data_IF_482189468254
#
_entry.id   IF_482189468254
#
_cell.length_a   1.000
_cell.length_b   1.000
_cell.length_c   1.000
_cell.angle_alpha   90.00
_cell.angle_beta   90.00
_cell.angle_gamma   90.00
#
_symmetry.space_group_name_H-M   'P 1'
#
loop_
_entity.id
_entity.type
_entity.pdbx_description
1 polymer ?
#
# COMPACT_ATOMS: atom_id res chain seq x y z
N UNK A 1 25.92 -23.34 4.17
CA UNK A 1 27.40 -23.44 4.60
C UNK A 1 28.34 -23.08 3.05
N UNK A 2 28.92 -21.85 2.27
CA UNK A 2 29.62 -21.58 1.41
C UNK A 2 30.71 -21.96 1.46
N UNK A 3 30.97 -23.39 0.42
CA UNK A 3 32.26 -24.43 0.85
C UNK A 3 33.51 -23.69 -0.42
N UNK A 4 33.28 -22.90 -1.39
CA UNK A 4 34.18 -22.22 -1.69
C UNK A 4 34.50 -20.72 -1.96
N UNK A 5 35.28 -20.04 -2.17
CA UNK A 5 35.48 -18.38 -2.57
C UNK A 5 34.80 -18.10 -3.72
N UNK A 6 34.55 -19.19 -4.68
CA UNK A 6 33.64 -19.02 -5.76
C UNK A 6 31.96 -18.51 -5.62
N UNK A 7 31.64 -19.62 -4.35
CA UNK A 7 30.10 -19.50 -4.52
C UNK A 7 29.39 -18.17 -3.41
N UNK A 8 30.90 -17.23 -2.48
CA UNK A 8 31.03 -16.25 -1.63
C UNK A 8 30.67 -15.31 -3.49
N UNK A 9 32.18 -15.30 -4.10
CA UNK A 9 31.49 -14.23 -4.84
C UNK A 9 30.31 -13.99 -5.97
N UNK A 10 30.03 -15.12 -6.27
CA UNK A 10 28.35 -15.10 -7.13
C UNK A 10 27.37 -14.75 -6.40
N UNK A 11 27.43 -14.73 -4.82
CA UNK A 11 26.65 -14.83 -4.32
C UNK A 11 26.60 -13.10 -4.02
N UNK A 12 27.58 -12.68 -4.03
CA UNK A 12 28.07 -10.95 -3.54
C UNK A 12 27.70 -10.44 -4.62
N UNK A 13 28.30 -10.67 -5.86
CA UNK A 13 27.92 -10.15 -7.20
C UNK A 13 25.93 -10.18 -7.36
N UNK A 14 25.70 -11.58 -6.91
CA UNK A 14 23.93 -11.27 -7.02
C UNK A 14 23.13 -9.88 -6.43
N UNK A 15 23.92 -10.24 -4.93
CA UNK A 15 23.11 -9.03 -3.76
C UNK A 15 23.23 -7.57 -4.48
N UNK A 16 24.52 -7.24 -5.47
CA UNK A 16 25.10 -6.17 -5.23
C UNK A 16 24.41 -5.94 -6.41
N UNK A 17 23.65 -6.75 -7.71
CA UNK A 17 23.08 -6.60 -9.00
C UNK A 17 21.63 -6.09 -8.49
N UNK A 18 21.18 -6.92 -7.70
CA UNK A 18 19.55 -6.38 -7.14
C UNK A 18 19.82 -5.04 -6.27
N UNK A 19 20.49 -4.92 -5.30
CA UNK A 19 20.96 -3.79 -4.69
C UNK A 19 20.48 -2.58 -5.85
N UNK A 20 21.68 -2.75 -6.69
CA UNK A 20 21.30 -1.94 -8.23
C UNK A 20 19.22 -1.57 -8.71
N UNK A 21 19.58 -2.82 -8.78
CA UNK A 21 18.39 -2.83 -9.39
C UNK A 21 17.21 -2.55 -8.48
N UNK A 22 17.24 -2.24 -7.70
CA UNK A 22 16.26 -1.47 -6.45
C UNK A 22 16.49 -0.57 -6.28
N UNK A 23 17.84 0.68 -6.52
CA UNK A 23 18.15 1.77 -6.86
C UNK A 23 17.38 2.46 -7.78
N UNK A 24 17.78 1.60 -9.16
CA UNK A 24 17.33 2.37 -10.47
C UNK A 24 15.94 2.43 -10.12
N UNK A 25 14.88 1.35 -9.84
CA UNK A 25 13.45 1.32 -9.57
C UNK A 25 12.81 2.71 -8.84
N UNK A 26 13.82 2.58 -7.51
CA UNK A 26 13.66 4.26 -7.32
C UNK A 26 13.78 5.06 -7.10
N UNK A 27 14.64 5.56 -8.39
CA UNK A 27 14.76 6.88 -9.30
C UNK A 27 13.88 6.49 -10.16
N UNK A 28 13.46 5.50 -11.43
CA UNK A 28 12.09 5.85 -11.91
C UNK A 28 11.06 6.00 -11.50
N UNK A 29 10.43 5.39 -10.00
CA UNK A 29 9.39 6.12 -9.50
C UNK A 29 9.60 7.40 -8.68
N UNK A 30 10.37 8.32 -8.55
CA UNK A 30 10.31 9.08 -8.58
C UNK A 30 10.23 10.11 -9.49
N UNK A 31 10.99 9.45 -10.65
CA UNK A 31 10.68 10.40 -12.04
C UNK A 31 9.56 10.23 -12.55
N UNK A 32 8.72 9.24 -12.35
CA UNK A 32 7.29 8.55 -12.91
C UNK A 32 6.64 10.07 -12.25
N UNK A 33 7.07 10.53 -10.39
CA UNK A 33 6.41 11.23 -10.18
C UNK A 33 6.60 12.76 -10.29
N UNK A 34 7.69 12.93 -11.12
CA UNK A 34 8.34 14.19 -11.03
C UNK A 34 8.71 14.98 -12.76
N UNK A 35 8.83 13.95 -13.80
CA UNK A 35 8.95 14.65 -14.64
C UNK A 35 7.22 14.11 -15.67
N UNK A 36 7.67 15.53 -16.00
CA UNK A 36 6.11 16.25 -17.08
C UNK A 36 6.21 14.98 -18.19
N UNK A 37 7.26 14.43 -18.69
CA UNK A 37 7.33 13.77 -19.85
C UNK A 37 6.41 12.16 -19.72
N UNK A 38 6.44 11.95 -18.38
CA UNK A 38 6.20 10.29 -17.75
C UNK A 38 4.73 10.58 -17.51
N UNK A 39 4.28 11.91 -17.39
CA UNK A 39 2.90 12.19 -17.03
C UNK A 39 1.87 11.84 -18.23
N UNK A 40 1.43 10.56 -17.66
CA UNK A 40 0.29 9.88 -18.64
C UNK A 40 -1.17 10.21 -18.48
N UNK A 41 -1.48 11.27 -17.34
CA UNK A 41 -2.33 11.95 -16.89
C UNK A 41 -2.55 13.20 -17.38
N UNK A 42 -3.92 14.02 -17.22
CA UNK A 42 -3.99 15.53 -17.24
C UNK A 42 -3.21 16.65 -16.48
N UNK A 43 -2.12 17.51 -16.90
CA UNK A 43 -1.09 18.35 -15.98
C UNK A 43 -1.96 18.18 -14.48
N UNK A 44 -0.85 17.27 -14.03
CA UNK A 44 -0.79 17.07 -12.72
C UNK A 44 -0.82 15.96 -12.47
N UNK A 45 -0.34 15.37 -10.51
CA UNK A 45 -0.07 13.91 -10.33
C UNK A 45 -1.94 13.34 -10.33
N UNK A 46 -2.36 12.49 -11.55
CA UNK A 46 -3.46 12.00 -11.73
C UNK A 46 -3.32 10.47 -11.16
N UNK A 47 -4.83 10.17 -11.08
CA UNK A 47 -4.85 8.90 -10.46
C UNK A 47 -4.14 7.79 -11.09
N UNK A 48 -3.65 8.13 -12.43
CA UNK A 48 -2.89 7.22 -13.01
C UNK A 48 -1.52 7.09 -13.34
N UNK A 49 -0.91 7.81 -12.36
CA UNK A 49 0.44 8.51 -12.06
C UNK A 49 0.81 7.22 -10.59
N UNK A 50 -0.75 7.41 -9.86
CA UNK A 50 -0.33 6.60 -8.69
C UNK A 50 -0.58 5.31 -8.68
N UNK A 51 -1.51 5.21 -9.69
CA UNK A 51 -1.41 3.30 -9.98
C UNK A 51 -0.63 2.68 -10.63
N UNK A 52 0.49 3.46 -11.52
CA UNK A 52 1.67 3.05 -12.39
C UNK A 52 2.70 3.22 -11.15
N UNK A 53 3.14 4.20 -10.38
CA UNK A 53 3.66 3.73 -9.07
C UNK A 53 3.62 2.90 -8.33
N UNK A 54 2.24 2.44 -8.09
CA UNK A 54 1.98 1.71 -7.18
C UNK A 54 2.37 0.11 -7.68
N UNK A 55 2.15 -0.15 -8.59
CA UNK A 55 2.71 -1.31 -9.43
C UNK A 55 4.16 -1.19 -9.45
N UNK A 56 4.76 -0.15 -10.01
CA UNK A 56 6.09 -0.34 -9.77
C UNK A 56 7.07 -0.67 -8.32
N UNK A 57 6.42 0.05 -7.44
CA UNK A 57 6.55 -0.54 -6.21
C UNK A 57 6.17 -1.87 -5.49
N UNK A 58 5.02 -2.22 -5.88
CA UNK A 58 4.73 -3.36 -5.64
C UNK A 58 6.22 -4.40 -6.22
N UNK A 59 6.49 -4.16 -7.41
CA UNK A 59 7.86 -5.29 -8.21
C UNK A 59 8.65 -5.34 -7.16
N UNK A 60 8.74 -3.84 -6.71
CA UNK A 60 10.22 -3.88 -5.95
C UNK A 60 10.28 -4.20 -4.35
N UNK A 61 8.74 -4.15 -4.68
CA UNK A 61 8.58 -4.76 -2.84
C UNK A 61 8.58 -6.55 -3.23
N UNK A 62 8.25 -6.96 -4.22
CA UNK A 62 8.49 -8.93 -4.24
C UNK A 62 9.82 -9.17 -4.57
N UNK A 63 10.54 -8.09 -4.97
CA UNK A 63 12.20 -8.32 -5.68
C UNK A 63 13.05 -8.59 -3.86
N UNK A 64 12.63 -7.36 -2.78
CA UNK A 64 13.17 -7.70 -1.98
C UNK A 64 12.84 -8.59 -0.69
N UNK A 65 11.47 -8.94 -1.09
CA UNK A 65 10.90 -10.01 0.03
C UNK A 65 11.49 -11.44 -0.33
N UNK A 66 11.90 -11.60 -2.10
CA UNK A 66 12.47 -12.75 -2.55
C UNK A 66 13.98 -12.95 -2.19
N UNK A 67 14.47 -11.99 -2.25
CA UNK A 67 16.16 -11.87 -2.27
C UNK A 67 16.49 -11.60 -0.79
N UNK A 68 15.98 -10.60 -0.33
CA UNK A 68 16.89 -10.20 0.57
C UNK A 68 15.90 -10.73 2.17
N UNK A 69 14.75 -10.67 2.10
CA UNK A 69 13.96 -11.61 2.94
C UNK A 69 14.28 -13.06 3.00
N UNK A 70 14.95 -13.61 1.91
CA UNK A 70 15.29 -15.17 1.77
C UNK A 70 14.14 -16.15 1.38
N UNK A 71 12.87 -15.47 1.62
CA UNK A 71 11.57 -16.12 1.61
C UNK A 71 11.55 -17.52 0.77
N UNK A 72 11.95 -17.16 -0.36
CA UNK A 72 12.93 -18.34 -1.54
C UNK A 72 13.31 -19.62 -0.92
N UNK A 73 14.22 -19.57 -0.13
CA UNK A 73 14.29 -20.45 0.96
C UNK A 73 13.61 -21.43 2.05
N UNK A 74 12.46 -20.60 2.46
CA UNK A 74 11.76 -20.92 3.65
C UNK A 74 10.97 -21.81 3.88
N UNK A 75 10.97 -21.92 5.44
CA UNK A 75 9.45 -22.67 5.39
C UNK A 75 7.98 -22.94 5.10
N UNK A 76 6.96 -23.43 4.78
CA UNK A 76 5.95 -22.88 3.98
C UNK A 76 4.88 -22.06 5.32
N UNK A 77 5.09 -22.68 6.61
CA UNK A 77 4.43 -21.39 7.32
C UNK A 77 5.28 -19.59 7.31
N UNK A 78 6.16 -19.10 7.00
CA UNK A 78 6.47 -18.15 6.35
C UNK A 78 5.54 -17.30 5.49
N UNK A 79 5.81 -18.16 4.53
CA UNK A 79 4.98 -17.57 3.33
C UNK A 79 2.73 -17.30 3.67
N UNK A 80 2.65 -18.53 4.25
CA UNK A 80 1.04 -18.27 5.11
C UNK A 80 1.36 -16.97 5.74
N UNK A 81 2.11 -17.29 7.15
CA UNK A 81 1.79 -15.35 7.69
C UNK A 81 2.10 -14.41 6.88
N UNK A 82 3.04 -14.31 6.15
CA UNK A 82 3.23 -13.36 5.05
C UNK A 82 1.55 -13.11 4.19
N UNK A 83 1.20 -14.34 3.79
CA UNK A 83 0.39 -13.94 2.83
C UNK A 83 -0.34 -13.16 3.96
N UNK A 84 -0.86 -13.97 4.53
CA UNK A 84 -1.87 -13.59 6.36
C UNK A 84 -1.96 -12.02 6.33
N UNK A 85 -0.88 -11.62 6.42
CA UNK A 85 -0.71 -10.42 6.89
C UNK A 85 -0.87 -8.84 5.62
N UNK A 86 -0.56 -9.43 4.63
CA UNK A 86 -0.88 -8.93 3.30
C UNK A 86 -2.75 -8.71 3.02
N UNK A 87 -2.91 -9.92 3.27
CA UNK A 87 -4.88 -10.13 3.35
C UNK A 87 -5.19 -9.29 4.49
N UNK A 88 -4.60 -9.01 5.81
CA UNK A 88 -5.18 -8.34 6.44
C UNK A 88 -5.04 -7.08 6.53
N UNK A 89 -3.94 -6.51 5.86
CA UNK A 89 -3.81 -5.11 5.28
C UNK A 89 -4.52 -4.80 4.94
N UNK A 90 -4.82 -5.82 3.75
CA UNK A 90 -5.86 -5.37 2.55
C UNK A 90 -7.53 -5.07 3.17
N UNK A 91 -7.21 -5.80 4.15
CA UNK A 91 -8.71 -5.67 4.75
C UNK A 91 -9.10 -4.37 5.21
N UNK A 92 -8.12 -3.77 6.08
CA UNK A 92 -7.87 -2.56 7.03
C UNK A 92 -7.94 -1.95 6.48
N UNK A 93 -7.37 -1.32 4.97
CA UNK A 93 -7.48 -0.34 3.77
C UNK A 93 -8.41 -0.24 3.42
N UNK A 94 -9.46 -1.37 2.86
CA UNK A 94 -10.59 -1.52 2.22
C UNK A 94 -11.80 -0.67 3.59
N UNK A 95 -11.49 -1.59 4.62
CA UNK A 95 -12.50 -1.35 6.07
C UNK A 95 -12.79 0.42 6.24
N UNK A 96 -11.51 0.94 6.12
CA UNK A 96 -11.06 2.92 6.02
C UNK A 96 -11.39 3.09 5.06
N UNK A 97 -11.45 2.72 3.68
CA UNK A 97 -12.36 3.39 2.48
C UNK A 97 -13.89 3.29 2.55
N UNK A 98 -14.11 2.25 3.16
CA UNK A 98 -15.82 2.13 3.43
C UNK A 98 -16.11 3.03 4.46
N UNK A 99 -15.59 3.29 5.90
CA UNK A 99 -15.73 3.60 6.55
C UNK A 99 -15.97 5.72 6.24
N UNK A 100 -14.97 5.72 5.00
CA UNK A 100 -15.01 7.21 4.60
C UNK A 100 -16.38 7.54 3.55
N UNK A 101 -16.72 6.27 3.15
CA UNK A 101 -18.32 6.69 2.23
C UNK A 101 -19.24 6.46 2.98
N UNK A 102 -19.40 6.17 4.68
CA UNK A 102 -20.73 5.88 4.99
C UNK A 102 -21.44 7.41 5.25
N UNK A 103 -22.89 7.11 4.85
CA UNK A 103 -23.77 7.96 5.05
C UNK A 103 -24.03 8.96 6.22
N UNK A 104 -23.64 8.14 7.42
CA UNK A 104 -23.79 8.27 8.65
C UNK A 104 -23.72 10.17 8.90
N UNK A 105 -23.89 11.09 8.65
CA UNK A 105 -24.02 12.81 8.82
C UNK A 105 -24.95 12.73 10.01
N UNK A 106 -23.82 12.93 11.45
CA UNK A 106 -23.85 13.63 12.63
C UNK A 106 -24.49 14.85 12.01
N UNK A 107 -25.44 15.65 12.14
CA UNK A 107 -25.79 16.86 12.89
C UNK A 107 -25.51 18.56 12.23
N UNK A 108 -26.16 18.40 10.94
CA UNK A 108 -26.36 20.09 10.61
C UNK A 108 -28.34 19.51 10.20
N UNK A 109 -28.94 20.16 10.76
CA UNK A 109 -30.63 20.16 11.41
C UNK A 109 -30.89 19.77 9.24
N UNK A 110 -31.17 18.59 8.64
CA UNK A 110 -32.02 18.27 7.95
C UNK A 110 -33.67 17.92 8.82
N UNK A 111 -34.48 18.70 8.04
CA UNK A 111 -35.83 18.57 8.20
C UNK A 111 -36.18 17.43 8.70
N UNK A 112 -35.99 16.28 8.01
CA UNK A 112 -36.25 14.95 7.93
C UNK A 112 -35.95 14.60 9.54
N UNK A 113 -34.83 14.53 10.06
CA UNK A 113 -34.68 14.44 11.04
C UNK A 113 -35.35 14.26 12.40
N UNK A 114 -36.38 15.43 12.35
CA UNK A 114 -37.56 15.15 13.12
C UNK A 114 -38.65 14.75 13.07
N UNK A 115 -38.96 14.08 11.98
CA UNK A 115 -39.72 12.71 11.96
C UNK A 115 -39.90 12.12 12.26
N UNK A 116 -38.95 11.16 12.89
CA UNK A 116 -37.86 9.60 13.06
C UNK A 116 -38.59 10.08 14.51
N UNK A 117 -38.64 10.89 15.64
CA UNK A 117 -38.66 10.88 17.13
C UNK A 117 -37.72 10.67 18.19
N UNK A 118 -36.25 10.56 17.04
CA UNK A 118 -35.39 9.60 17.53
C UNK A 118 -34.46 10.79 18.71
N UNK A 119 -34.39 12.24 17.74
CA UNK A 119 -33.80 12.89 18.99
C UNK A 119 -35.03 14.16 18.32
N UNK A 120 -35.21 14.58 19.75
CA UNK A 120 -36.29 16.01 19.46
C UNK A 120 -35.57 17.10 20.28
N UNK A 121 -34.85 17.97 19.82
CA UNK A 121 -33.99 18.85 21.03
C UNK A 121 -34.91 19.87 21.56
N UNK A 122 -35.97 19.74 21.48
CA UNK A 122 -37.27 20.68 22.07
C UNK A 122 -37.64 19.81 23.72
N UNK A 123 -37.20 18.12 23.58
CA UNK A 123 -37.56 17.71 24.52
C UNK A 123 -36.14 17.30 25.24
N UNK A 124 -35.40 18.21 25.63
CA UNK A 124 -34.05 17.91 26.24
C UNK A 124 -34.64 17.67 27.94
N UNK A 125 -34.20 17.07 28.67
CA UNK A 125 -34.47 16.56 29.86
C UNK A 125 -33.80 18.29 30.57
N UNK A 126 -34.39 19.20 31.20
CA UNK A 126 -34.12 20.09 31.82
C UNK A 126 -33.66 19.41 33.52
N UNK A 127 -32.67 19.49 33.64
CA UNK A 127 -31.84 19.38 34.76
C UNK A 127 -31.68 20.69 35.38
#
# INVERSE_FOLDING_TARGET
MADSVAEIQKAKKLYLFIGLTLFFFTVVTVAVATVEILDFGGRGFDHVDAVIGLIIASIKASLVMLIFMHLNHEKKLVYQLFIMGIVLGVFLMVLTAWAFSDPIRYGKGTTEANKSGFYDPEKAPQD
#
